data_IF_113341557495
#
_entry.id   IF_113341557495
#
_cell.length_a   1.000
_cell.length_b   1.000
_cell.length_c   1.000
_cell.angle_alpha   90.00
_cell.angle_beta   90.00
_cell.angle_gamma   90.00
#
_symmetry.space_group_name_H-M   'P 1'
#
loop_
_entity.id
_entity.type
_entity.pdbx_description
1 polymer ?
#
# COMPACT_ATOMS: atom_id res chain seq x y z
N UNK A 1 22.91 -11.77 6.16
CA UNK A 1 22.95 -11.86 5.06
C UNK A 1 21.78 -11.41 4.05
N UNK A 2 21.73 -10.09 3.98
CA UNK A 2 20.14 -9.26 3.41
C UNK A 2 20.05 -10.04 2.18
N UNK A 3 19.38 -10.79 1.79
CA UNK A 3 18.41 -11.29 0.27
C UNK A 3 18.39 -10.05 0.11
N UNK A 4 18.33 -9.69 -1.46
CA UNK A 4 17.67 -8.83 -1.92
C UNK A 4 16.21 -8.81 -1.72
N UNK A 5 15.39 -7.59 -1.39
CA UNK A 5 14.14 -7.53 -1.42
C UNK A 5 13.93 -7.49 -3.02
N UNK A 6 13.02 -8.67 -3.66
CA UNK A 6 12.67 -9.11 -4.61
C UNK A 6 10.86 -8.47 -4.76
N UNK A 7 10.94 -7.14 -5.32
CA UNK A 7 9.95 -6.42 -4.81
C UNK A 7 9.18 -7.02 -6.15
N UNK A 8 9.42 -7.40 -7.25
CA UNK A 8 8.94 -8.37 -8.07
C UNK A 8 8.44 -9.43 -7.81
N UNK A 9 7.59 -9.96 -7.20
CA UNK A 9 6.93 -11.11 -7.00
C UNK A 9 5.79 -10.89 -8.45
N UNK A 10 5.94 -11.51 -9.19
CA UNK A 10 5.14 -11.46 -10.60
C UNK A 10 3.88 -12.15 -9.99
N UNK A 11 3.46 -12.84 -9.48
CA UNK A 11 2.42 -13.10 -9.12
C UNK A 11 1.23 -12.57 -7.87
N UNK A 12 1.87 -11.11 -7.98
CA UNK A 12 0.77 -10.48 -7.74
C UNK A 12 -0.77 -10.23 -7.94
N UNK A 13 -0.97 -10.54 -9.44
CA UNK A 13 -2.25 -10.60 -10.23
C UNK A 13 -3.12 -11.46 -9.84
N UNK A 14 -1.97 -12.38 -9.44
CA UNK A 14 -2.21 -13.92 -9.72
C UNK A 14 -3.11 -14.20 -7.52
N UNK A 15 -2.35 -13.75 -7.39
CA UNK A 15 -2.93 -13.55 -6.00
C UNK A 15 -4.15 -12.47 -5.54
N UNK A 16 -4.14 -11.95 -6.00
CA UNK A 16 -5.14 -10.67 -6.45
C UNK A 16 -6.62 -11.13 -6.77
N UNK A 17 -6.40 -11.70 -7.64
CA UNK A 17 -7.16 -12.42 -8.10
C UNK A 17 -7.69 -14.02 -7.99
N UNK A 18 -6.92 -14.38 -6.81
CA UNK A 18 -7.41 -15.98 -5.63
C UNK A 18 -8.19 -15.09 -4.20
N UNK A 19 -7.43 -13.95 -3.62
CA UNK A 19 -8.01 -13.49 -2.93
C UNK A 19 -9.24 -12.72 -2.74
N UNK A 20 -9.79 -12.57 -4.08
CA UNK A 20 -10.56 -11.54 -4.20
C UNK A 20 -11.62 -12.90 -5.02
N UNK A 21 -11.30 -14.27 -5.38
CA UNK A 21 -12.01 -14.81 -6.14
C UNK A 21 -12.98 -14.41 -7.33
N UNK A 22 -11.88 -13.86 -8.32
CA UNK A 22 -12.39 -13.35 -9.63
C UNK A 22 -12.35 -14.29 -10.47
N UNK A 23 -11.76 -15.18 -10.92
CA UNK A 23 -11.48 -16.14 -11.68
C UNK A 23 -10.98 -15.60 -12.47
N UNK A 24 -9.85 -14.64 -12.97
CA UNK A 24 -9.11 -14.00 -13.88
C UNK A 24 -8.15 -15.14 -14.07
N UNK A 25 -6.85 -14.94 -14.97
CA UNK A 25 -5.86 -15.23 -14.95
C UNK A 25 -4.94 -13.82 -14.89
N UNK A 26 -3.54 -14.16 -13.92
CA UNK A 26 -2.41 -13.02 -14.60
C UNK A 26 -2.46 -12.39 -15.56
N UNK A 27 -2.18 -12.70 -16.45
CA UNK A 27 -2.27 -12.51 -18.23
C UNK A 27 -3.87 -11.53 -18.73
N UNK A 28 -4.60 -12.05 -17.74
CA UNK A 28 -6.27 -10.60 -17.85
C UNK A 28 -6.10 -9.52 -17.50
N UNK A 29 -5.35 -9.40 -16.64
CA UNK A 29 -4.68 -8.01 -16.54
C UNK A 29 -3.59 -7.34 -17.34
N UNK A 30 -3.63 -5.90 -17.45
CA UNK A 30 -2.85 -4.96 -17.74
C UNK A 30 -1.84 -3.82 -16.99
N UNK A 31 -1.14 -4.63 -15.82
CA UNK A 31 -0.46 -4.08 -15.04
C UNK A 31 0.71 -4.09 -15.52
N UNK A 32 1.06 -2.84 -15.25
CA UNK A 32 2.62 -2.50 -15.88
C UNK A 32 3.58 -2.08 -14.36
N UNK A 33 4.64 -2.70 -13.80
CA UNK A 33 5.84 -2.64 -13.03
C UNK A 33 7.10 -2.11 -13.27
N UNK A 34 7.84 -1.01 -12.95
CA UNK A 34 8.86 -0.33 -12.92
C UNK A 34 9.27 0.30 -11.88
N UNK A 35 10.59 -0.50 -11.54
CA UNK A 35 11.57 0.65 -10.57
C UNK A 35 12.76 1.17 -11.02
N UNK A 36 12.80 2.62 -11.05
CA UNK A 36 14.01 3.09 -11.19
C UNK A 36 14.81 3.92 -10.11
N UNK A 37 15.85 4.05 -9.94
CA UNK A 37 16.21 5.17 -8.46
C UNK A 37 15.81 4.70 -7.39
N UNK A 38 14.86 5.56 -6.63
CA UNK A 38 14.56 4.93 -5.21
C UNK A 38 13.02 5.17 -5.38
N UNK A 39 12.26 5.17 -6.66
CA UNK A 39 10.71 5.10 -6.78
C UNK A 39 10.74 3.96 -7.32
N UNK A 40 8.81 3.49 -6.75
CA UNK A 40 8.32 2.56 -7.86
C UNK A 40 7.07 2.84 -8.44
N UNK A 41 7.22 2.68 -9.99
CA UNK A 41 5.54 3.30 -10.98
C UNK A 41 5.34 2.02 -10.93
N UNK A 42 3.95 1.92 -11.25
CA UNK A 42 2.81 0.89 -11.16
C UNK A 42 1.65 1.43 -11.97
N UNK A 43 1.13 0.87 -13.06
CA UNK A 43 0.14 1.25 -13.62
C UNK A 43 -0.74 0.34 -14.54
N UNK A 44 -2.03 0.17 -14.40
CA UNK A 44 -2.96 -0.61 -14.71
C UNK A 44 -4.24 -0.15 -16.02
N UNK A 45 -5.33 -0.74 -16.46
CA UNK A 45 -5.92 0.29 -16.99
C UNK A 45 -6.77 1.22 -16.08
N UNK A 46 -7.73 2.14 -16.93
CA UNK A 46 -8.61 2.73 -15.98
C UNK A 46 -10.22 2.04 -15.54
N UNK A 47 -10.38 0.58 -15.17
CA UNK A 47 -10.77 -0.41 -14.70
C UNK A 47 -10.93 -0.84 -13.46
N UNK A 48 -12.31 -0.84 -12.74
CA UNK A 48 -12.39 -0.75 -11.22
C UNK A 48 -11.61 -2.21 -10.97
N UNK A 49 -11.93 -3.04 -11.69
CA UNK A 49 -10.97 -4.43 -10.83
C UNK A 49 -9.53 -4.28 -11.43
N UNK A 50 -9.14 -3.14 -12.27
CA UNK A 50 -7.73 -3.06 -12.50
C UNK A 50 -7.30 -2.13 -11.57
N UNK A 51 -7.63 -1.16 -11.16
CA UNK A 51 -7.34 -0.44 -9.81
C UNK A 51 -7.41 -1.11 -8.75
N UNK A 52 -8.58 -1.94 -8.22
CA UNK A 52 -8.11 -2.96 -7.42
C UNK A 52 -7.12 -3.85 -6.96
N UNK A 53 -6.01 -4.27 -8.55
CA UNK A 53 -4.90 -4.94 -8.66
C UNK A 53 -4.23 -3.65 -8.42
N UNK A 54 -4.21 -2.37 -8.46
CA UNK A 54 -2.94 -1.66 -8.36
C UNK A 54 -3.32 -1.41 -6.46
N UNK A 55 -4.49 -0.67 -6.31
CA UNK A 55 -4.73 -0.86 -4.53
C UNK A 55 -3.80 -2.12 -3.85
N UNK A 56 -4.19 -3.27 -4.23
CA UNK A 56 -3.49 -4.45 -3.48
C UNK A 56 -1.79 -4.63 -3.73
N UNK A 57 -1.63 -3.93 -5.21
CA UNK A 57 0.09 -4.38 -5.34
C UNK A 57 0.62 -3.14 -4.66
N UNK A 58 0.25 -2.03 -4.11
CA UNK A 58 0.82 -0.79 -3.66
C UNK A 58 0.83 -1.48 -1.96
N UNK A 59 -0.68 -1.83 -1.26
CA UNK A 59 -0.48 -2.46 -0.15
C UNK A 59 0.67 -3.45 0.10
N UNK A 60 0.55 -4.47 -0.77
CA UNK A 60 1.82 -5.48 -0.34
C UNK A 60 3.34 -5.52 -0.84
N UNK A 61 3.19 -4.05 -1.87
CA UNK A 61 4.65 -3.67 -1.87
C UNK A 61 5.28 -3.17 -0.97
N UNK A 62 4.58 -1.66 -0.36
CA UNK A 62 4.05 -1.07 0.74
C UNK A 62 4.85 -1.95 2.23
N UNK A 63 4.16 -2.97 1.93
CA UNK A 63 3.89 -3.63 3.40
C UNK A 63 5.27 -4.72 3.29
N UNK A 64 5.71 -5.26 2.28
CA UNK A 64 7.01 -6.17 2.36
C UNK A 64 8.48 -4.70 2.78
N UNK A 65 7.97 -3.60 2.23
CA UNK A 65 8.85 -2.87 2.58
C UNK A 65 8.99 -2.17 3.88
N UNK A 66 8.36 -2.51 4.81
CA UNK A 66 7.78 -1.38 5.91
C UNK A 66 8.51 -2.17 7.15
N UNK A 67 8.06 -4.36 6.46
CA UNK A 67 8.92 -5.15 7.55
C UNK A 67 10.45 -4.96 7.49
N UNK A 68 10.93 -4.59 6.10
CA UNK A 68 12.07 -4.23 5.62
C UNK A 68 12.98 -2.85 6.97
N UNK A 69 11.67 -2.09 6.97
CA UNK A 69 12.19 -1.04 8.00
C UNK A 69 12.36 0.37 7.23
N UNK A 70 11.71 0.25 5.73
CA UNK A 70 12.00 1.15 4.73
C UNK A 70 10.36 1.32 4.78
N UNK A 71 9.93 2.73 4.60
CA UNK A 71 8.91 3.53 4.78
C UNK A 71 8.50 4.48 3.20
N UNK A 72 7.36 3.54 3.08
CA UNK A 72 7.16 4.28 1.55
C UNK A 72 5.77 4.99 1.60
N UNK A 73 5.85 6.46 0.34
CA UNK A 73 5.24 7.58 -0.08
C UNK A 73 4.71 7.54 -0.84
N UNK A 74 3.86 8.00 -1.48
CA UNK A 74 3.22 7.66 -3.10
C UNK A 74 1.99 8.33 -3.63
N UNK A 75 1.37 8.66 -4.32
CA UNK A 75 0.34 8.65 -4.70
C UNK A 75 -0.55 8.02 -6.13
N UNK A 76 -1.56 7.51 -6.43
CA UNK A 76 -2.67 7.11 -7.43
C UNK A 76 -3.18 8.36 -8.04
N UNK A 77 -3.33 8.05 -9.43
CA UNK A 77 -3.62 9.10 -9.99
C UNK A 77 -4.35 8.40 -11.14
N UNK A 78 -5.53 9.02 -11.72
CA UNK A 78 -5.73 8.89 -12.98
C UNK A 78 -6.19 9.80 -13.91
N UNK A 79 -5.96 9.20 -15.11
CA UNK A 79 -5.36 9.87 -16.75
C UNK A 79 -4.41 9.06 -17.68
N UNK A 80 -4.01 9.73 -18.83
CA UNK A 80 -3.07 9.23 -20.02
C UNK A 80 -2.02 9.08 -19.41
N UNK A 81 -1.41 7.74 -19.78
CA UNK A 81 0.22 7.67 -19.18
C UNK A 81 0.57 6.74 -20.21
N UNK A 82 2.08 7.04 -20.29
CA UNK A 82 2.40 5.97 -21.32
C UNK A 82 3.77 5.26 -20.41
N UNK A 83 3.77 4.02 -20.57
CA UNK A 83 4.53 3.16 -19.85
C UNK A 83 4.72 1.89 -20.29
N UNK A 84 6.20 2.06 -21.12
CA UNK A 84 6.66 1.12 -22.17
C UNK A 84 8.11 0.57 -21.10
N UNK A 85 7.79 -1.07 -21.38
CA UNK A 85 9.08 -1.66 -21.33
C UNK A 85 10.26 -2.06 -22.43
N UNK A 86 11.31 -2.57 -22.09
CA UNK A 86 11.43 -3.27 -23.25
C UNK A 86 11.68 -4.70 -23.30
N UNK A 87 11.09 -5.43 -21.72
CA UNK A 87 10.52 -6.98 -22.44
C UNK A 87 9.12 -7.04 -23.08
N UNK A 88 8.40 -5.80 -23.12
CA UNK A 88 6.87 -6.19 -23.49
C UNK A 88 6.73 -6.28 -25.12
N UNK A 89 7.77 -6.11 -25.70
CA UNK A 89 8.05 -7.12 -26.82
C UNK A 89 8.94 -7.69 -27.20
N UNK A 90 8.32 -8.61 -28.00
CA UNK A 90 9.40 -10.11 -28.41
C UNK A 90 10.34 -9.30 -29.70
N UNK A 91 11.98 -8.59 -28.85
CA UNK A 91 12.45 -7.85 -29.92
C UNK A 91 14.03 -8.44 -29.06
N UNK A 92 14.13 -9.19 -28.42
CA UNK A 92 15.55 -9.56 -27.63
C UNK A 92 16.17 -9.68 -29.29
N UNK A 93 17.25 -8.63 -29.44
CA UNK A 93 18.01 -8.95 -30.48
C UNK A 93 18.63 -7.83 -31.39
N UNK A 94 17.51 -6.50 -31.45
CA UNK A 94 17.28 -5.45 -32.16
C UNK A 94 18.63 -4.08 -31.41
N UNK A 95 19.66 -3.93 -31.88
CA UNK A 95 20.22 -2.34 -31.58
C UNK A 95 19.46 -1.71 -32.00
N UNK A 96 18.63 -1.08 -30.80
CA UNK A 96 17.43 -0.27 -30.67
C UNK A 96 16.22 -0.21 -29.77
N UNK A 97 16.10 -1.34 -29.16
CA UNK A 97 15.33 -1.83 -28.27
C UNK A 97 15.04 -0.37 -27.19
N UNK A 98 14.17 0.39 -27.38
CA UNK A 98 13.47 1.30 -26.25
C UNK A 98 13.99 1.39 -24.84
N UNK A 99 14.48 2.24 -24.50
CA UNK A 99 14.62 2.15 -22.76
C UNK A 99 13.23 2.79 -22.13
N UNK A 100 13.39 2.30 -21.71
CA UNK A 100 12.10 2.04 -20.54
C UNK A 100 11.67 3.56 -20.17
N UNK A 101 10.00 3.90 -20.41
CA UNK A 101 9.85 5.21 -20.53
C UNK A 101 8.45 4.95 -19.63
N UNK A 102 8.82 6.34 -18.94
CA UNK A 102 7.15 6.52 -17.94
C UNK A 102 7.02 7.77 -18.16
N UNK A 103 5.96 8.24 -18.91
CA UNK A 103 5.43 9.54 -18.93
C UNK A 103 3.94 9.86 -19.27
N UNK A 104 3.10 10.90 -18.86
CA UNK A 104 1.72 11.04 -19.14
C UNK A 104 1.38 12.20 -17.68
N UNK A 105 0.41 12.81 -18.23
CA UNK A 105 -0.71 13.46 -16.90
C UNK A 105 -1.02 12.35 -15.39
N UNK A 106 -1.18 11.61 -15.97
CA UNK A 106 -0.92 10.62 -14.70
C UNK A 106 0.29 10.34 -13.69
N UNK A 107 1.14 9.84 -14.71
CA UNK A 107 2.28 10.05 -13.65
C UNK A 107 2.64 11.29 -13.01
N UNK A 108 2.76 12.79 -13.87
CA UNK A 108 2.96 13.88 -13.04
C UNK A 108 1.58 14.28 -12.12
N UNK A 109 0.30 13.74 -12.18
CA UNK A 109 -0.10 13.98 -11.29
C UNK A 109 -0.19 13.22 -9.99
N UNK A 110 0.39 11.92 -9.80
CA UNK A 110 0.44 10.80 -9.05
C UNK A 110 1.89 11.64 -8.48
N UNK A 111 3.42 12.14 -9.13
CA UNK A 111 4.27 12.50 -8.97
C UNK A 111 4.38 13.77 -7.42
N UNK A 112 3.09 14.73 -8.05
CA UNK A 112 2.87 16.25 -7.57
C UNK A 112 2.24 15.80 -6.50
N UNK A 113 1.16 14.98 -6.54
CA UNK A 113 0.50 14.05 -4.99
C UNK A 113 1.56 13.81 -4.00
N UNK A 114 2.20 12.53 -4.53
CA UNK A 114 3.14 12.32 -3.04
C UNK A 114 4.04 13.50 -3.01
N UNK A 115 4.63 14.36 -3.85
CA UNK A 115 5.47 15.49 -3.41
C UNK A 115 5.17 16.62 -2.56
N UNK A 116 3.60 16.66 -2.56
CA UNK A 116 3.38 17.67 -1.98
C UNK A 116 2.47 18.05 -1.04
N UNK A 117 1.56 16.77 -1.45
CA UNK A 117 0.21 16.31 -0.22
C UNK A 117 0.04 14.97 0.80
N UNK A 118 1.10 14.24 0.50
CA UNK A 118 1.84 12.95 1.21
C UNK A 118 2.45 13.11 2.26
N UNK A 119 2.10 13.75 3.38
CA UNK A 119 2.74 13.85 4.15
C UNK A 119 3.13 12.98 5.63
N UNK A 120 4.38 12.05 5.97
CA UNK A 120 4.47 10.87 6.09
C UNK A 120 4.51 9.85 5.37
N UNK A 121 4.41 8.31 6.16
CA UNK A 121 4.57 7.27 5.07
C UNK A 121 3.02 6.58 4.57
N UNK A 122 2.64 7.47 3.86
CA UNK A 122 1.17 7.08 2.92
C UNK A 122 1.75 6.79 1.23
N UNK A 123 0.62 6.43 1.04
CA UNK A 123 -0.13 6.49 -0.70
C UNK A 123 -0.91 7.02 -0.41
N UNK A 124 -1.46 8.26 -0.49
CA UNK A 124 -2.42 8.83 -1.11
C UNK A 124 -3.18 8.64 -2.78
N UNK A 125 -4.50 9.20 -2.66
CA UNK A 125 -5.69 8.85 -3.83
C UNK A 125 -5.57 10.09 -4.33
N UNK A 126 -5.43 10.54 -5.84
CA UNK A 126 -6.50 11.55 -6.24
C UNK A 126 -8.32 11.53 -6.17
N UNK A 127 -8.57 12.60 -6.16
CA UNK A 127 -9.95 12.52 -5.64
C UNK A 127 -11.08 11.21 -6.92
N UNK A 128 -10.08 11.27 -8.22
CA UNK A 128 -10.87 11.01 -9.38
C UNK A 128 -10.90 9.54 -8.90
N UNK A 129 -9.85 9.21 -8.54
CA UNK A 129 -9.87 7.54 -8.01
C UNK A 129 -10.60 7.47 -7.02
N UNK A 130 -10.32 7.79 -6.15
CA UNK A 130 -11.06 8.22 -4.59
C UNK A 130 -12.99 7.71 -5.14
N UNK A 131 -13.45 8.43 -5.98
CA UNK A 131 -14.71 8.84 -6.17
C UNK A 131 -15.22 7.19 -7.26
N UNK A 132 -13.71 6.78 -8.05
CA UNK A 132 -14.63 5.99 -8.64
C UNK A 132 -14.58 4.44 -8.10
N UNK A 133 -13.84 4.49 -7.02
CA UNK A 133 -13.70 2.91 -5.75
C UNK A 133 -14.93 3.65 -4.97
N UNK A 134 -15.40 4.67 -4.07
CA UNK A 134 -16.50 4.51 -3.85
C UNK A 134 -17.77 4.76 -4.47
N UNK A 135 -18.16 4.87 -5.60
CA UNK A 135 -18.61 4.73 -6.57
C UNK A 135 -19.05 3.46 -6.44
N UNK A 136 -18.13 2.56 -6.84
CA UNK A 136 -18.21 1.12 -6.94
C UNK A 136 -18.97 0.41 -5.90
N UNK A 137 -18.69 0.83 -4.44
CA UNK A 137 -18.75 0.64 -3.20
C UNK A 137 -20.39 0.38 -3.28
N UNK A 138 -20.69 1.46 -3.77
CA UNK A 138 -21.74 1.97 -3.08
C UNK A 138 -22.82 1.00 -3.78
N UNK A 139 -22.51 1.03 -5.47
CA UNK A 139 -23.39 0.56 -6.19
C UNK A 139 -23.42 -1.31 -5.93
N UNK A 140 -22.31 -1.74 -5.62
CA UNK A 140 -21.29 -3.37 -5.44
C UNK A 140 -21.78 -3.86 -4.13
N UNK A 141 -22.29 -3.00 -3.62
CA UNK A 141 -21.48 -3.47 -2.03
C UNK A 141 -21.90 -4.72 -1.75
N UNK A 142 -22.20 -5.56 -1.86
CA UNK A 142 -22.02 -7.29 -2.01
C UNK A 142 -20.99 -8.02 -2.41
N UNK A 143 -20.28 -7.44 -3.39
CA UNK A 143 -18.93 -7.64 -4.23
C UNK A 143 -17.96 -8.23 -2.98
N UNK A 144 -16.86 -9.00 -3.42
CA UNK A 144 -15.70 -8.99 -2.78
C UNK A 144 -14.83 -7.93 -2.64
N UNK A 145 -14.63 -7.40 -4.03
CA UNK A 145 -14.42 -5.94 -4.63
C UNK A 145 -14.71 -5.28 -3.65
N UNK A 146 -15.84 -4.97 -3.47
CA UNK A 146 -16.24 -3.82 -2.79
C UNK A 146 -16.04 -4.04 -0.86
N UNK A 147 -15.61 -5.15 -0.56
CA UNK A 147 -15.85 -5.63 0.67
C UNK A 147 -13.77 -5.62 0.65
N UNK A 148 -13.04 -5.89 -0.51
CA UNK A 148 -11.94 -5.34 -0.14
C UNK A 148 -11.50 -3.84 -0.48
N UNK A 149 -12.23 -3.34 -1.42
CA UNK A 149 -11.73 -1.60 -1.18
C UNK A 149 -12.08 -0.68 0.45
N UNK A 150 -13.30 -1.22 0.80
CA UNK A 150 -13.74 -0.73 1.94
C UNK A 150 -12.62 -1.07 3.24
N UNK A 151 -12.04 -2.05 3.04
CA UNK A 151 -11.17 -2.75 4.06
C UNK A 151 -9.28 -2.17 4.02
N UNK A 152 -9.15 -1.94 2.66
CA UNK A 152 -7.73 -1.28 1.92
C UNK A 152 -7.92 0.11 1.91
N UNK A 153 -8.96 0.67 1.63
CA UNK A 153 -9.04 2.14 1.14
C UNK A 153 -9.51 3.19 2.27
N UNK A 154 -8.90 3.36 2.84
CA UNK A 154 -9.59 4.79 4.11
C UNK A 154 -9.59 6.30 3.77
N UNK A 155 -10.39 7.30 4.44
CA UNK A 155 -10.01 8.70 3.95
C UNK A 155 -9.74 9.08 5.30
N UNK A 156 -8.27 10.00 5.20
CA UNK A 156 -7.20 10.17 6.14
C UNK A 156 -8.51 11.52 6.94
N UNK A 157 -8.02 11.79 8.34
CA UNK A 157 -8.69 12.73 8.76
C UNK A 157 -8.43 13.99 8.35
N UNK A 158 -7.23 14.68 7.56
CA UNK A 158 -6.66 15.30 6.16
C UNK A 158 -7.48 15.57 5.17
N UNK A 159 -8.20 14.73 5.10
CA UNK A 159 -8.50 14.77 3.90
C UNK A 159 -9.00 13.73 2.55
N UNK A 160 -7.63 13.52 2.26
CA UNK A 160 -6.92 12.58 1.51
C UNK A 160 -7.69 11.00 1.73
N UNK A 161 -7.95 10.30 0.38
CA UNK A 161 -8.22 8.82 0.97
C UNK A 161 -6.64 8.32 0.23
N UNK A 162 -6.48 7.25 1.28
CA UNK A 162 -5.20 6.83 1.11
C UNK A 162 -5.11 5.08 1.43
N UNK A 163 -4.29 4.31 0.98
CA UNK A 163 -4.00 2.87 1.29
C UNK A 163 -3.56 2.37 2.66
N UNK A 164 -4.39 1.64 3.50
CA UNK A 164 -4.54 1.64 4.58
C UNK A 164 -3.52 -0.09 4.78
N UNK A 165 -2.07 0.77 5.02
CA UNK A 165 -1.00 -1.03 4.91
C UNK A 165 -1.67 -1.46 6.40
N UNK A 166 -2.33 -1.40 6.78
CA UNK A 166 -3.05 -2.41 8.36
C UNK A 166 -4.03 -3.06 7.93
N UNK A 167 -4.66 -2.32 6.96
CA UNK A 167 -6.21 -3.65 6.47
C UNK A 167 -6.53 -4.93 6.74
N UNK A 168 -5.15 -5.51 6.71
CA UNK A 168 -5.21 -6.95 7.26
C UNK A 168 -4.58 -7.36 8.49
N UNK A 169 -4.65 -6.85 9.37
CA UNK A 169 -4.98 -6.65 10.40
C UNK A 169 -6.82 -7.88 11.09
N UNK A 170 -6.29 -8.71 12.00
CA UNK A 170 -7.89 -9.28 12.27
C UNK A 170 -8.97 -8.16 12.85
N UNK A 171 -10.22 -8.43 12.91
CA UNK A 171 -11.32 -8.50 13.11
C UNK A 171 -12.03 -7.59 11.76
N UNK A 172 -11.71 -7.01 10.33
CA UNK A 172 -12.62 -6.58 9.78
C UNK A 172 -13.11 -8.19 8.75
N UNK A 173 -14.02 -7.82 8.29
CA UNK A 173 -15.33 -8.39 7.32
C UNK A 173 -14.46 -9.26 6.00
N UNK A 174 -13.12 -8.81 5.64
CA UNK A 174 -12.71 -9.02 4.10
C UNK A 174 -11.98 -10.05 4.67
N UNK A 175 -10.84 -10.44 5.57
CA UNK A 175 -9.88 -11.74 5.87
C UNK A 175 -11.05 -12.86 6.60
N UNK A 176 -10.80 -14.33 6.30
CA UNK A 176 -11.35 -15.01 6.89
C UNK A 176 -10.25 -14.94 8.76
N UNK A 177 -11.07 -15.55 9.60
CA UNK A 177 -10.60 -15.43 10.91
C UNK A 177 -9.53 -16.34 11.64
N UNK A 178 -8.82 -16.60 10.56
CA UNK A 178 -8.08 -17.49 10.85
C UNK A 178 -6.31 -17.11 10.32
N UNK A 179 -6.76 -16.12 9.65
CA UNK A 179 -5.56 -15.19 8.73
C UNK A 179 -4.42 -14.84 9.96
N UNK A 180 -3.50 -15.61 9.58
CA UNK A 180 -2.10 -15.40 10.79
C UNK A 180 -1.33 -14.43 10.06
N UNK A 181 -1.40 -13.11 10.79
CA UNK A 181 -0.53 -12.27 10.59
C UNK A 181 0.43 -11.63 11.65
N UNK A 182 0.27 -12.42 12.87
CA UNK A 182 1.19 -12.49 13.67
C UNK A 182 3.19 -12.11 13.83
N UNK A 183 3.51 -12.93 12.89
CA UNK A 183 4.92 -12.64 12.71
C UNK A 183 4.94 -10.80 11.84
N UNK A 184 3.68 -10.72 10.82
CA UNK A 184 4.11 -9.42 10.16
C UNK A 184 3.93 -8.15 11.38
N UNK A 185 2.84 -8.37 12.17
CA UNK A 185 2.15 -7.31 13.42
C UNK A 185 4.22 -7.41 14.15
N UNK A 186 4.30 -8.24 14.84
CA UNK A 186 6.11 -8.10 15.48
C UNK A 186 6.84 -8.21 14.56
N UNK A 187 7.04 -7.84 13.19
CA UNK A 187 8.31 -7.24 12.20
C UNK A 187 8.03 -5.73 12.19
N UNK A 188 6.83 -5.40 11.82
CA UNK A 188 6.39 -4.50 11.96
C UNK A 188 6.47 -3.20 13.19
N UNK A 189 5.85 -4.06 14.11
CA UNK A 189 6.41 -3.40 15.35
C UNK A 189 7.73 -3.06 16.08
N UNK A 190 8.50 -4.15 15.65
CA UNK A 190 10.18 -4.24 15.48
C UNK A 190 10.73 -2.75 15.24
N UNK A 191 10.96 -2.61 13.78
CA UNK A 191 11.31 -1.93 12.93
C UNK A 191 10.15 -0.58 13.27
N UNK A 192 9.44 0.03 13.67
CA UNK A 192 8.89 1.39 13.97
C UNK A 192 9.30 1.31 15.84
N UNK A 193 9.79 0.63 16.38
CA UNK A 193 9.79 1.19 17.67
C UNK A 193 11.48 1.54 17.14
N UNK A 194 12.71 0.99 16.54
CA UNK A 194 14.04 0.94 15.95
C UNK A 194 13.93 2.08 15.60
N UNK A 195 13.04 2.86 14.54
CA UNK A 195 12.96 3.64 13.65
C UNK A 195 12.81 4.94 14.83
N UNK A 196 11.82 4.57 15.88
CA UNK A 196 11.39 6.02 16.80
C UNK A 196 12.96 6.23 17.27
N UNK A 197 13.69 4.99 17.64
CA UNK A 197 14.89 5.08 18.72
C UNK A 197 15.73 6.39 17.78
N UNK A 198 16.01 5.31 16.90
CA UNK A 198 17.05 5.74 16.01
C UNK A 198 16.83 7.66 15.40
N UNK A 199 15.30 8.01 15.39
CA UNK A 199 15.27 9.28 15.30
C UNK A 199 14.62 10.14 16.33
N UNK A 200 15.21 9.92 17.55
CA UNK A 200 14.34 10.40 18.76
C UNK A 200 15.27 12.03 18.69
N UNK A 201 16.74 12.29 18.04
CA UNK A 201 17.49 13.76 17.85
C UNK A 201 16.70 14.28 16.65
N UNK A 202 16.35 13.33 16.07
CA UNK A 202 15.63 14.22 14.48
C UNK A 202 14.08 14.27 14.15
N UNK A 203 13.69 15.89 14.93
CA UNK A 203 11.95 16.23 14.77
C UNK A 203 11.26 15.63 13.72
N UNK A 204 11.95 16.07 12.04
CA UNK A 204 11.14 15.74 11.19
C UNK A 204 11.16 14.61 11.03
N UNK A 205 12.14 13.51 11.54
CA UNK A 205 11.84 11.85 10.73
C UNK A 205 11.20 11.25 11.89
N UNK A 206 11.24 11.42 13.17
CA UNK A 206 10.61 11.35 14.60
C UNK A 206 9.34 11.93 14.17
N UNK A 207 8.84 13.09 13.87
CA UNK A 207 7.79 12.79 13.73
C UNK A 207 6.90 11.70 12.54
N UNK A 208 7.33 11.70 11.51
CA UNK A 208 6.73 10.74 9.94
C UNK A 208 6.54 9.37 10.72
N UNK A 209 7.98 9.23 11.38
CA UNK A 209 7.83 7.88 12.29
C UNK A 209 6.72 7.33 13.12
N UNK A 210 6.51 8.43 14.04
CA UNK A 210 5.36 8.63 15.11
C UNK A 210 3.88 8.39 14.91
N UNK A 211 3.71 9.18 13.33
CA UNK A 211 2.38 9.02 12.27
C UNK A 211 2.08 7.85 12.40
N UNK A 212 3.11 6.58 11.35
CA UNK A 212 3.07 5.64 11.33
C UNK A 212 2.90 4.73 12.38
N UNK A 213 3.38 4.82 13.78
CA UNK A 213 3.26 3.92 14.41
C UNK A 213 2.12 4.31 15.45
N UNK A 214 1.41 5.58 15.55
CA UNK A 214 -0.18 5.47 16.06
C UNK A 214 -1.25 4.93 14.89
N UNK A 215 -0.68 4.76 13.61
CA UNK A 215 -1.67 4.59 13.06
C UNK A 215 -1.70 2.47 13.47
N UNK A 216 -0.24 2.03 13.50
CA UNK A 216 -0.11 0.89 13.64
C UNK A 216 -0.76 0.66 14.99
N UNK A 217 -0.34 1.76 16.33
CA UNK A 217 -1.31 1.33 17.03
C UNK A 217 -3.16 1.25 17.55
N UNK A 218 -3.09 2.03 16.60
CA UNK A 218 -5.00 1.89 16.51
C UNK A 218 -5.42 0.91 16.05
N UNK A 219 -4.76 0.10 14.60
CA UNK A 219 -4.90 -1.06 14.09
C UNK A 219 -4.90 -2.09 14.74
N UNK A 220 -3.66 -2.36 15.76
CA UNK A 220 -3.47 -3.26 16.66
C UNK A 220 -4.87 -3.19 17.80
N UNK A 221 -5.02 -2.23 18.12
CA UNK A 221 -5.97 -2.06 19.46
C UNK A 221 -7.43 -2.34 18.70
N UNK A 222 -7.50 -1.52 17.67
CA UNK A 222 -9.20 -2.38 17.17
C UNK A 222 -9.11 -3.61 16.65
N UNK A 223 -7.85 -4.51 16.09
CA UNK A 223 -7.77 -6.33 16.39
C UNK A 223 -7.96 -6.26 17.78
N UNK A 224 -7.56 -5.98 18.49
CA UNK A 224 -7.26 -6.82 20.13
C UNK A 224 -9.13 -6.65 21.10
N UNK A 225 -9.54 -5.32 20.32
CA UNK A 225 -10.75 -5.15 21.00
C UNK A 225 -12.09 -6.99 20.83
N UNK A 226 -11.26 -7.46 19.52
CA UNK A 226 -12.09 -8.38 19.36
C UNK A 226 -11.72 -9.67 20.24
N UNK A 227 -12.51 -10.30 21.03
CA UNK A 227 -11.75 -11.17 22.04
C UNK A 227 -10.89 -12.28 21.84
N UNK A 228 -11.38 -12.40 20.81
CA UNK A 228 -9.96 -13.57 19.98
C UNK A 228 -8.56 -13.10 19.97
N UNK A 229 -8.30 -11.93 19.62
CA UNK A 229 -7.52 -11.29 19.21
C UNK A 229 -6.75 -10.90 20.54
N UNK A 230 -7.17 -10.10 21.99
CA UNK A 230 -7.18 -9.76 22.65
C UNK A 230 -5.41 -9.72 23.02
N UNK A 231 -5.02 -11.17 22.75
CA UNK A 231 -3.34 -10.85 22.72
C UNK A 231 -2.50 -10.08 21.99
N UNK A 232 -3.15 -9.56 20.73
CA UNK A 232 -2.62 -8.57 20.08
C UNK A 232 -2.14 -7.07 20.75
N UNK A 233 -2.73 -6.81 22.29
CA UNK A 233 -2.49 -5.79 22.68
C UNK A 233 -0.75 -6.17 23.63
N UNK A 234 -0.21 -7.06 23.28
CA UNK A 234 1.34 -7.10 23.39
C UNK A 234 2.30 -6.69 22.51
N UNK A 235 1.63 -6.49 21.00
CA UNK A 235 2.37 -5.75 20.17
C UNK A 235 2.09 -3.86 19.89
N UNK A 236 1.24 -3.40 20.82
CA UNK A 236 0.97 -1.66 21.15
C UNK A 236 2.45 -1.37 21.11
N UNK A 237 3.06 -0.48 20.34
CA UNK A 237 4.57 0.33 20.82
C UNK A 237 4.02 1.65 21.99
N UNK A 238 4.55 1.15 22.77
CA UNK A 238 4.97 1.95 24.26
C UNK A 238 4.76 3.44 24.02
N UNK A 239 3.55 4.09 24.80
CA UNK A 239 3.29 5.79 24.51
C UNK A 239 4.75 6.39 25.25
N UNK A 240 5.68 5.82 26.12
CA UNK A 240 6.56 6.56 26.28
C UNK A 240 7.55 6.71 24.88
N UNK A 241 7.37 5.95 23.78
CA UNK A 241 8.46 6.23 23.18
C UNK A 241 7.32 7.12 21.58
N UNK A 242 6.62 7.13 22.20
CA UNK A 242 5.65 8.38 21.15
C UNK A 242 5.35 9.49 21.52
N UNK A 243 5.05 10.70 20.76
CA UNK A 243 4.80 11.75 21.15
C UNK A 243 4.40 11.82 21.99
N UNK A 244 4.42 12.71 23.27
CA UNK A 244 2.77 13.47 24.04
C UNK A 244 2.81 14.09 23.11
N UNK A 245 0.88 13.57 23.37
CA UNK A 245 -0.04 14.71 22.97
C UNK A 245 -0.36 15.99 24.49
N UNK A 246 0.30 16.69 24.10
CA UNK A 246 0.19 17.98 25.15
C UNK A 246 -1.69 18.45 25.07
N UNK A 247 -2.54 17.71 25.65
CA UNK A 247 -3.60 18.19 26.08
C UNK A 247 -3.95 19.92 26.77
#
# INVERSE_FOLDING_TARGET
>A
MYGALDIRNNDLAELFSLELELGLAADDFDDRFHSFSDCIVMSVKDDVTELGLLVFMVFKICRQLLRAGFLSRGGIALGPLLHQFPDDEKRKGASGAPSPMVFGPAFIDAYNLEANHADGARVIMHTKVWKMLDGHCNDHAGTRLAQFFRTHVERAEDGPAFVNLFADFPGNAFYPADYDVRADIQAIQHQLCKALDDTADKPHQFRKNAMLANEFNLAVSMAASVPRYSHLEQYLIPRCTLPKRRS
#
